data_IF_677968739558
#
_entry.id   IF_677968739558
#
_cell.length_a   1.000
_cell.length_b   1.000
_cell.length_c   1.000
_cell.angle_alpha   90.00
_cell.angle_beta   90.00
_cell.angle_gamma   90.00
#
_symmetry.space_group_name_H-M   'P 1'
#
loop_
_entity.id
_entity.type
_entity.pdbx_description
1 polymer ?
#
# COMPACT_ATOMS: atom_id res chain seq x y z
N UNK A 1 -4.87 -8.61 23.34
CA UNK A 1 -4.38 -7.64 22.72
C UNK A 1 -4.02 -6.35 22.94
N UNK A 2 -2.69 -5.33 23.19
CA UNK A 2 -2.94 -3.90 23.26
C UNK A 2 -3.50 -2.91 22.06
N UNK A 3 -4.20 -2.64 22.35
CA UNK A 3 -5.64 -1.65 21.15
C UNK A 3 -4.16 -0.08 20.55
N UNK A 4 -4.06 0.03 21.69
CA UNK A 4 -3.26 2.03 21.48
C UNK A 4 -2.19 1.65 20.44
N UNK A 5 -1.54 1.06 21.19
CA UNK A 5 -0.28 0.39 19.94
C UNK A 5 -0.68 -0.20 18.00
N UNK A 6 -1.71 -0.75 18.34
CA UNK A 6 -2.29 -1.22 16.72
C UNK A 6 -2.98 -0.19 16.36
N UNK A 7 -3.80 0.58 16.94
CA UNK A 7 -4.60 2.22 16.20
C UNK A 7 -3.54 3.23 15.77
N UNK A 8 -2.22 3.34 16.69
CA UNK A 8 -1.14 4.13 15.59
C UNK A 8 -0.66 3.49 14.68
N UNK A 9 -0.55 2.37 14.83
CA UNK A 9 0.17 1.48 13.71
C UNK A 9 -0.65 1.57 12.46
N UNK A 10 -2.17 1.21 12.48
CA UNK A 10 -3.26 1.44 11.72
C UNK A 10 -3.46 3.19 11.10
N UNK A 11 -2.97 4.25 11.76
CA UNK A 11 -3.23 5.85 11.46
C UNK A 11 -1.82 5.65 10.74
N UNK A 12 -0.59 5.39 10.91
CA UNK A 12 0.22 5.41 10.13
C UNK A 12 0.08 4.50 8.87
N UNK A 13 -0.57 3.40 8.70
CA UNK A 13 -0.32 2.65 7.22
C UNK A 13 -1.97 3.67 6.67
N UNK A 14 -2.59 4.41 7.04
CA UNK A 14 -3.40 4.63 6.32
C UNK A 14 -3.08 6.42 5.88
N UNK A 15 -2.80 6.95 6.63
CA UNK A 15 -2.22 8.06 6.13
C UNK A 15 -0.67 7.94 5.07
N UNK A 16 0.53 6.77 5.12
CA UNK A 16 1.21 6.42 4.25
C UNK A 16 0.55 5.63 2.88
N UNK A 17 -0.54 5.16 2.92
CA UNK A 17 -1.43 4.71 1.66
C UNK A 17 -2.04 5.63 1.14
N UNK A 18 -2.77 6.55 1.98
CA UNK A 18 -3.52 7.78 1.54
C UNK A 18 -2.33 8.34 0.45
N UNK A 19 -1.32 8.83 0.88
CA UNK A 19 -0.53 9.45 0.15
C UNK A 19 0.08 9.24 -1.76
N UNK A 20 -0.09 7.58 -1.34
CA UNK A 20 -0.23 6.76 -3.09
C UNK A 20 -1.47 7.06 -3.70
N UNK A 21 -2.45 6.72 -2.82
CA UNK A 21 -3.74 6.88 -3.28
C UNK A 21 -4.55 7.99 -3.73
N UNK A 22 -4.08 9.37 -2.98
CA UNK A 22 -4.84 10.55 -3.42
C UNK A 22 -4.40 11.05 -4.27
N UNK A 23 -3.44 10.38 -5.47
CA UNK A 23 -2.89 10.96 -6.84
C UNK A 23 -4.13 10.19 -7.88
N UNK A 24 -4.25 8.97 -7.72
CA UNK A 24 -5.47 8.57 -8.99
C UNK A 24 -6.44 9.41 -8.78
N UNK A 25 -7.52 10.11 -7.95
CA UNK A 25 -8.55 10.90 -8.05
C UNK A 25 -8.18 12.55 -8.79
N UNK A 26 -6.76 12.81 -8.69
CA UNK A 26 -5.93 13.93 -8.44
C UNK A 26 -5.42 13.86 -9.94
N UNK A 27 -5.45 13.10 -10.54
CA UNK A 27 -4.41 12.80 -11.74
C UNK A 27 -4.84 13.26 -13.05
N UNK A 28 -6.59 13.85 -13.39
CA UNK A 28 -7.35 14.23 -13.96
C UNK A 28 -6.69 15.73 -14.45
N UNK A 29 -6.62 16.28 -13.24
CA UNK A 29 -6.17 17.31 -13.09
C UNK A 29 -4.50 17.93 -13.06
N UNK A 30 -3.94 17.04 -12.50
CA UNK A 30 -2.40 16.94 -13.02
C UNK A 30 -2.31 17.11 -14.66
N UNK A 31 -2.80 16.07 -15.35
CA UNK A 31 -2.48 16.51 -16.61
C UNK A 31 -3.18 17.19 -17.09
N UNK A 32 -4.55 18.18 -16.53
CA UNK A 32 -5.08 19.49 -16.94
C UNK A 32 -4.12 20.62 -17.07
N UNK A 33 -3.10 20.75 -15.52
CA UNK A 33 -2.37 21.63 -15.22
C UNK A 33 -0.54 21.71 -15.90
N UNK A 34 -0.12 20.82 -16.20
CA UNK A 34 0.79 20.52 -16.92
C UNK A 34 0.89 20.00 -18.69
N UNK A 35 -0.47 19.98 -19.36
CA UNK A 35 -0.68 19.19 -20.36
C UNK A 35 -0.06 18.22 -20.95
N UNK A 36 -0.05 17.03 -19.97
CA UNK A 36 0.43 15.52 -19.80
C UNK A 36 -0.77 14.53 -20.72
N UNK A 37 0.13 13.95 -21.15
CA UNK A 37 -0.59 12.78 -21.93
C UNK A 37 -1.20 12.04 -20.92
N UNK A 38 -2.15 11.26 -21.54
CA UNK A 38 -2.38 9.43 -20.34
C UNK A 38 -1.28 8.92 -20.19
N UNK A 39 -0.45 8.54 -21.08
CA UNK A 39 0.64 7.93 -21.30
C UNK A 39 1.71 8.51 -19.81
N UNK A 40 2.03 10.35 -20.36
CA UNK A 40 2.94 10.57 -19.33
C UNK A 40 2.28 10.85 -18.10
N UNK A 41 1.00 10.87 -17.63
CA UNK A 41 0.66 10.99 -16.32
C UNK A 41 0.51 9.25 -16.02
N UNK A 42 0.00 8.41 -16.49
CA UNK A 42 0.45 6.36 -16.33
C UNK A 42 2.01 6.96 -15.42
N UNK A 43 2.92 7.12 -16.56
CA UNK A 43 4.38 7.33 -16.30
C UNK A 43 4.75 8.00 -14.85
N UNK A 44 4.06 8.81 -14.32
CA UNK A 44 4.72 9.01 -12.81
C UNK A 44 4.33 7.73 -11.84
N UNK A 45 3.32 6.75 -12.07
CA UNK A 45 2.90 5.56 -10.99
C UNK A 45 4.44 4.97 -11.59
N UNK A 46 4.95 5.06 -12.82
CA UNK A 46 5.99 3.87 -12.91
C UNK A 46 7.03 4.35 -11.92
N UNK A 47 7.73 5.60 -11.51
CA UNK A 47 8.70 6.21 -10.81
C UNK A 47 8.19 5.76 -9.79
N UNK A 48 7.08 6.28 -8.89
CA UNK A 48 6.38 5.62 -8.42
C UNK A 48 6.67 4.11 -7.37
N UNK A 49 6.38 3.03 -8.47
CA UNK A 49 6.85 1.70 -8.13
C UNK A 49 8.60 1.29 -8.02
N UNK A 50 9.24 2.14 -8.76
CA UNK A 50 10.62 2.01 -9.21
C UNK A 50 11.36 2.65 -7.50
N UNK A 51 10.84 3.72 -6.81
CA UNK A 51 11.39 4.29 -6.08
C UNK A 51 10.59 3.46 -4.67
N UNK A 52 9.54 2.65 -5.10
CA UNK A 52 8.97 1.88 -3.72
C UNK A 52 9.84 0.57 -3.75
N UNK A 53 10.50 -0.13 -4.90
CA UNK A 53 10.64 -1.29 -4.83
C UNK A 53 12.53 -1.25 -4.52
N UNK A 54 13.27 0.30 -4.83
CA UNK A 54 14.29 0.61 -4.26
C UNK A 54 14.46 0.43 -2.81
N UNK A 55 13.22 1.10 -2.27
CA UNK A 55 13.22 1.32 -0.68
C UNK A 55 12.69 -0.09 0.24
N UNK A 56 12.37 -0.77 -0.50
CA UNK A 56 12.42 -2.54 -0.01
C UNK A 56 13.38 -3.29 -0.79
N UNK A 57 14.47 -2.96 -1.62
CA UNK A 57 15.31 -3.86 -1.56
C UNK A 57 16.72 -3.21 -0.87
N UNK A 58 16.47 -1.50 -0.23
CA UNK A 58 17.27 -1.15 0.92
C UNK A 58 17.01 -1.80 2.13
N UNK A 59 16.14 -2.18 2.54
CA UNK A 59 15.36 -1.83 3.76
C UNK A 59 16.04 -2.97 4.70
N UNK A 60 16.92 -3.78 4.46
CA UNK A 60 17.63 -4.16 5.28
C UNK A 60 18.86 -3.67 5.80
N UNK A 61 19.56 -3.01 4.86
CA UNK A 61 20.71 -1.62 5.20
C UNK A 61 20.14 -0.88 5.93
N UNK A 62 18.76 -0.29 5.74
CA UNK A 62 18.75 0.98 6.81
C UNK A 62 18.14 0.25 8.22
N UNK A 63 17.53 -1.15 8.27
CA UNK A 63 16.99 -1.45 9.57
C UNK A 63 18.31 -1.65 10.37
N UNK A 64 19.77 -2.51 9.59
CA UNK A 64 20.84 -2.45 10.61
C UNK A 64 21.58 -1.43 10.63
N UNK A 65 21.50 -0.32 10.06
CA UNK A 65 21.86 0.83 10.70
C UNK A 65 21.36 1.57 12.04
N UNK A 66 19.80 1.72 11.73
CA UNK A 66 18.99 2.96 12.22
C UNK A 66 18.24 1.92 12.92
N UNK A 67 18.08 0.81 12.77
CA UNK A 67 17.04 -0.04 13.72
C UNK A 67 15.18 0.37 12.61
N UNK A 68 14.41 -0.78 13.29
CA UNK A 68 13.20 -0.72 12.68
C UNK A 68 12.50 0.24 13.27
N UNK A 69 12.46 1.16 14.22
CA UNK A 69 11.98 2.51 14.98
C UNK A 69 12.01 3.33 14.42
N UNK A 70 13.34 3.45 14.05
CA UNK A 70 14.17 5.15 13.54
C UNK A 70 13.95 4.79 12.23
N UNK A 71 14.00 3.50 11.37
CA UNK A 71 13.56 3.59 10.27
C UNK A 71 12.05 4.12 9.79
N UNK A 72 11.44 3.13 10.16
CA UNK A 72 9.80 4.07 10.14
C UNK A 72 9.80 5.28 10.40
N UNK A 73 10.79 5.75 11.21
CA UNK A 73 10.79 7.51 11.65
C UNK A 73 11.12 8.42 10.61
N UNK A 74 12.21 8.07 10.15
CA UNK A 74 12.93 8.69 9.14
C UNK A 74 11.82 8.42 7.17
N UNK A 75 11.49 7.48 7.49
CA UNK A 75 10.37 6.99 6.13
C UNK A 75 8.98 8.55 6.14
N UNK A 76 8.54 8.52 7.32
CA UNK A 76 7.13 9.39 7.24
C UNK A 76 8.01 10.74 7.19
N UNK A 77 9.14 11.33 8.12
CA UNK A 77 9.54 12.24 8.24
C UNK A 77 9.99 12.51 6.63
N UNK A 78 10.52 11.94 5.61
CA UNK A 78 10.68 12.18 4.22
C UNK A 78 9.09 12.43 3.19
N UNK A 79 8.77 10.93 4.04
CA UNK A 79 7.12 11.08 2.95
C UNK A 79 6.54 12.67 3.24
N UNK A 80 6.33 13.15 4.43
CA UNK A 80 5.97 14.56 4.86
C UNK A 80 6.70 15.64 3.91
N UNK A 81 8.01 15.38 4.31
CA UNK A 81 9.20 16.27 3.16
C UNK A 81 8.40 16.52 2.36
N UNK A 82 8.68 15.29 1.39
CA UNK A 82 8.39 15.66 0.03
C UNK A 82 7.00 15.88 -0.31
N UNK A 83 5.93 15.34 0.39
CA UNK A 83 4.49 15.79 0.02
C UNK A 83 4.27 17.51 0.14
N UNK A 84 5.23 18.18 1.19
CA UNK A 84 5.13 19.54 1.12
C UNK A 84 5.97 19.87 0.00
N UNK A 85 6.84 19.27 -0.18
CA UNK A 85 7.74 19.83 -1.89
C UNK A 85 6.65 19.49 -3.26
N UNK A 86 5.48 19.03 -3.49
CA UNK A 86 4.81 19.06 -4.18
C UNK A 86 4.23 20.39 -4.84
N UNK A 87 3.83 21.40 -3.92
CA UNK A 87 3.32 22.48 -4.16
C UNK A 87 4.25 23.29 -5.68
N UNK A 88 5.20 23.05 -5.17
CA UNK A 88 6.93 23.85 -6.00
C UNK A 88 6.79 22.93 -7.35
N UNK A 89 6.23 21.92 -7.59
CA UNK A 89 6.33 21.02 -8.65
C UNK A 89 5.49 21.45 -9.97
N UNK A 90 6.43 22.06 -10.99
CA UNK A 90 5.56 22.93 -12.40
C UNK A 90 6.66 21.92 -13.64
N UNK A 91 6.67 21.01 -13.10
CA UNK A 91 7.77 20.55 -14.60
C UNK A 91 7.29 18.64 -14.66
N UNK A 92 7.40 18.26 -15.46
CA UNK A 92 7.35 16.77 -15.47
C UNK A 92 7.71 15.96 -15.18
N UNK A 93 9.46 16.60 -14.97
CA UNK A 93 10.64 15.79 -14.43
C UNK A 93 10.45 15.55 -13.00
N UNK A 94 10.29 17.59 -12.62
CA UNK A 94 9.87 17.48 -10.90
C UNK A 94 8.85 16.32 -10.42
N UNK A 95 7.70 16.32 -11.08
CA UNK A 95 6.88 15.18 -10.88
C UNK A 95 7.29 13.78 -10.31
N UNK A 96 8.40 13.71 -11.38
CA UNK A 96 8.93 12.17 -11.80
C UNK A 96 9.67 12.00 -10.29
N UNK A 97 10.60 12.80 -9.88
CA UNK A 97 11.51 13.39 -9.28
C UNK A 97 10.46 12.95 -7.74
N UNK A 98 9.76 13.59 -7.58
CA UNK A 98 8.98 13.57 -6.00
C UNK A 98 7.82 12.37 -6.17
N UNK A 99 7.38 11.66 -7.30
CA UNK A 99 6.52 10.39 -7.02
C UNK A 99 7.86 9.31 -6.39
N UNK A 100 9.20 9.32 -6.84
CA UNK A 100 10.38 8.35 -6.91
C UNK A 100 10.88 8.86 -5.60
N UNK A 101 10.22 9.70 -4.83
CA UNK A 101 11.34 10.26 -3.30
C UNK A 101 10.38 9.88 -2.71
N UNK A 102 8.91 10.43 -2.50
CA UNK A 102 7.79 9.80 -2.07
C UNK A 102 7.61 8.38 -1.88
N UNK A 103 8.12 7.50 -2.79
CA UNK A 103 7.64 6.41 -2.72
C UNK A 103 8.64 5.63 -2.48
N UNK A 104 10.26 5.99 -2.35
CA UNK A 104 11.62 5.32 -1.32
C UNK A 104 11.13 5.83 -0.38
N UNK A 105 10.15 6.78 0.16
CA UNK A 105 10.42 7.27 1.58
C UNK A 105 9.00 6.03 2.36
N UNK A 106 7.84 6.12 1.64
CA UNK A 106 6.78 5.11 1.77
C UNK A 106 7.24 3.56 1.74
N UNK A 107 8.27 3.06 0.83
CA UNK A 107 9.01 1.89 1.50
C UNK A 107 9.49 1.29 2.14
N UNK A 108 9.80 2.44 2.94
CA UNK A 108 10.62 1.53 4.26
C UNK A 108 9.59 1.56 5.34
N UNK A 109 7.81 1.90 5.58
CA UNK A 109 7.19 1.33 6.21
C UNK A 109 6.67 -0.32 6.67
N UNK A 110 6.50 -0.48 5.48
CA UNK A 110 5.95 -2.52 5.92
C UNK A 110 6.64 -3.27 6.66
N UNK A 111 7.96 -3.35 5.91
CA UNK A 111 8.84 -4.45 6.56
C UNK A 111 9.18 -3.70 7.93
N UNK A 112 8.90 -2.46 8.09
CA UNK A 112 9.62 -2.34 9.31
C UNK A 112 8.93 -2.27 10.74
N UNK A 113 7.62 -1.92 10.18
CA UNK A 113 6.14 -2.32 11.23
C UNK A 113 6.00 -3.25 11.19
N UNK A 114 6.05 -4.11 10.07
CA UNK A 114 5.77 -5.69 10.25
C UNK A 114 6.58 -6.29 11.89
N UNK A 115 7.74 -6.10 11.58
CA UNK A 115 9.20 -6.61 12.78
C UNK A 115 8.23 -6.03 14.02
N UNK A 116 8.15 -4.72 13.90
CA UNK A 116 7.90 -4.33 15.36
C UNK A 116 6.24 -4.82 15.60
N UNK A 117 5.51 -4.76 15.13
CA UNK A 117 3.70 -5.33 15.38
C UNK A 117 3.65 -6.95 15.96
N UNK A 118 4.81 -7.79 15.04
CA UNK A 118 5.08 -9.10 15.23
C UNK A 118 5.50 -9.37 16.57
N UNK A 119 6.43 -8.55 17.07
CA UNK A 119 7.65 -8.45 18.48
C UNK A 119 6.26 -7.95 19.25
N UNK A 120 5.38 -7.33 19.17
CA UNK A 120 4.57 -6.61 20.24
C UNK A 120 3.24 -7.37 20.33
N UNK A 121 2.90 -8.69 19.61
CA UNK A 121 1.91 -9.03 19.85
C UNK A 121 2.22 -11.11 19.58
N UNK A 122 1.74 -11.55 20.57
CA UNK A 122 1.86 -13.02 20.16
C UNK A 122 1.15 -14.01 18.60
N UNK A 123 2.58 -14.36 18.49
CA UNK A 123 2.13 -15.39 17.09
C UNK A 123 0.63 -15.73 16.87
N UNK A 124 0.03 -16.54 17.65
CA UNK A 124 -1.54 -16.78 17.49
C UNK A 124 -2.20 -15.86 17.29
N UNK A 125 -1.99 -14.15 17.36
CA UNK A 125 -2.82 -12.98 16.89
C UNK A 125 -2.42 -12.65 15.89
N UNK A 126 -1.20 -12.83 14.87
CA UNK A 126 -0.55 -12.13 14.13
C UNK A 126 -1.88 -12.34 12.60
N UNK A 127 -2.36 -12.81 12.48
CA UNK A 127 -3.55 -12.77 11.37
C UNK A 127 -4.55 -11.66 11.63
N UNK A 128 -5.13 -11.48 13.02
CA UNK A 128 -5.95 -10.72 13.70
C UNK A 128 -4.94 -8.82 13.51
N UNK A 129 -3.92 -9.15 13.94
CA UNK A 129 -3.02 -7.84 13.91
C UNK A 129 -3.07 -7.08 12.97
N UNK A 130 -2.22 -8.08 11.59
CA UNK A 130 -1.84 -7.80 10.80
C UNK A 130 -3.55 -7.06 9.79
N UNK A 131 -4.39 -8.14 9.60
CA UNK A 131 -5.84 -7.83 8.99
C UNK A 131 -6.21 -6.49 9.94
N UNK A 132 -6.40 -6.35 11.15
CA UNK A 132 -6.88 -4.79 11.86
C UNK A 132 -5.61 -3.91 10.81
N UNK A 133 -4.55 -4.03 11.37
CA UNK A 133 -3.47 -3.11 10.53
C UNK A 133 -3.74 -3.02 8.96
N UNK A 134 -3.66 -3.60 8.21
CA UNK A 134 -3.72 -3.45 6.84
C UNK A 134 -5.24 -2.94 6.47
N UNK A 135 -6.39 -3.55 7.40
CA UNK A 135 -7.52 -2.45 6.89
C UNK A 135 -7.33 -1.27 6.53
N UNK A 136 -6.32 -0.92 7.13
CA UNK A 136 -6.12 1.04 6.80
C UNK A 136 -5.66 1.44 5.71
N UNK A 137 -4.97 0.61 4.89
CA UNK A 137 -4.85 1.10 3.41
C UNK A 137 -5.95 0.61 2.69
N UNK A 138 -7.11 -0.06 2.77
CA UNK A 138 -8.68 -0.93 2.69
C UNK A 138 -9.63 1.00 2.58
N UNK A 139 -9.53 1.39 4.03
CA UNK A 139 -10.08 2.76 4.39
C UNK A 139 -9.38 3.38 3.45
N UNK A 140 -8.29 3.66 3.16
CA UNK A 140 -7.28 4.78 2.29
C UNK A 140 -7.96 4.58 0.91
N UNK A 141 -8.06 3.76 0.11
CA UNK A 141 -8.58 3.60 -1.08
C UNK A 141 -9.62 3.47 -1.05
N UNK A 142 -11.20 3.47 -0.02
CA UNK A 142 -11.92 3.96 0.05
C UNK A 142 -12.34 5.19 -0.14
N UNK A 143 -11.46 6.09 0.68
CA UNK A 143 -11.83 7.36 1.11
C UNK A 143 -11.33 8.37 0.89
N UNK A 144 -9.72 8.04 -0.23
CA UNK A 144 -9.50 9.74 -0.72
C UNK A 144 -9.77 9.67 -1.96
N UNK A 145 -10.69 9.25 -2.85
CA UNK A 145 -11.50 9.58 -3.59
C UNK A 145 -12.49 10.52 -3.40
N UNK A 146 -13.30 10.00 -2.12
CA UNK A 146 -14.26 11.14 -1.76
C UNK A 146 -13.62 12.55 -1.13
N UNK A 147 -12.57 12.24 -0.05
CA UNK A 147 -12.19 13.24 0.43
C UNK A 147 -11.45 14.24 -0.56
N UNK A 148 -10.87 13.47 -1.35
CA UNK A 148 -10.13 14.78 -2.66
C UNK A 148 -11.15 15.29 -2.82
N UNK A 149 -12.90 15.07 -3.59
CA UNK A 149 -13.75 14.93 -4.26
C UNK A 149 -14.03 16.33 -3.33
N UNK A 150 -13.86 16.47 -1.98
CA UNK A 150 -14.56 17.07 -0.93
C UNK A 150 -13.48 18.30 -0.75
N UNK A 151 -12.25 17.85 -0.65
CA UNK A 151 -11.58 18.99 -0.26
C UNK A 151 -11.28 20.00 -1.87
N UNK A 152 -11.59 18.76 -3.18
CA UNK A 152 -11.30 20.29 -4.04
C UNK A 152 -12.46 21.32 -4.11
N UNK A 153 -13.61 21.01 -3.29
CA UNK A 153 -14.21 22.42 -3.15
C UNK A 153 -13.85 23.69 -2.19
N UNK A 154 -13.38 23.50 -1.49
CA UNK A 154 -12.28 24.51 -0.22
C UNK A 154 -11.14 25.09 -1.31
N UNK A 155 -10.39 24.09 -1.47
CA UNK A 155 -8.58 24.17 -1.48
C UNK A 155 -8.48 23.23 -3.30
N UNK A 156 -7.55 24.43 -4.06
CA UNK A 156 -6.78 23.33 -4.79
C UNK A 156 -5.93 21.73 -4.53
N UNK A 157 -5.81 21.39 -5.44
CA UNK A 157 -5.30 19.42 -5.16
C UNK A 157 -3.73 19.68 -4.37
N UNK A 158 -3.02 20.43 -4.73
CA UNK A 158 -1.68 20.77 -3.93
C UNK A 158 -1.61 21.23 -2.76
N UNK A 159 -2.63 21.88 -2.35
CA UNK A 159 -2.79 22.53 -0.47
C UNK A 159 -3.39 21.13 0.34
N UNK A 160 -3.93 19.99 -0.73
CA UNK A 160 -4.99 18.60 -0.08
C UNK A 160 -3.09 18.08 0.42
N UNK A 161 -2.41 17.82 -1.00
CA UNK A 161 -1.03 17.51 -0.50
C UNK A 161 -0.65 17.86 0.67
N UNK A 162 -0.21 18.89 0.91
CA UNK A 162 0.45 19.86 2.12
C UNK A 162 -0.09 19.24 3.28
N UNK A 163 -1.74 19.09 3.19
CA UNK A 163 -2.08 18.95 5.00
C UNK A 163 -1.88 17.49 5.07
N UNK A 164 -1.88 16.46 3.75
CA UNK A 164 -1.73 15.24 4.25
C UNK A 164 0.29 14.67 4.45
N UNK A 165 0.87 15.84 4.06
CA UNK A 165 2.68 15.93 4.72
C UNK A 165 2.26 16.34 6.08
N UNK A 166 1.35 17.29 6.44
CA UNK A 166 1.81 17.35 7.53
C UNK A 166 0.92 16.57 9.06
N UNK A 167 0.13 16.05 8.58
CA UNK A 167 -0.61 14.91 8.83
C UNK A 167 0.88 13.79 9.05
N UNK A 168 1.69 13.72 8.05
CA UNK A 168 2.58 12.58 7.76
C UNK A 168 3.89 13.02 9.09
N UNK A 169 3.78 14.14 9.17
CA UNK A 169 4.91 14.61 10.04
C UNK A 169 4.81 14.39 11.25
N UNK A 170 3.06 14.57 12.12
CA UNK A 170 3.27 14.57 13.37
C UNK A 170 2.94 12.71 13.83
N UNK A 171 2.45 12.41 12.97
CA UNK A 171 2.68 10.83 13.49
C UNK A 171 3.39 9.71 13.94
N UNK A 172 4.75 10.21 13.32
CA UNK A 172 6.14 9.43 13.76
C UNK A 172 6.19 9.83 15.38
N UNK A 173 5.83 11.26 15.86
CA UNK A 173 6.14 11.30 17.17
C UNK A 173 5.12 10.71 18.22
N UNK A 174 3.83 10.37 18.09
CA UNK A 174 3.21 9.29 18.31
C UNK A 174 3.36 8.24 17.93
N UNK A 175 3.89 7.66 17.33
CA UNK A 175 4.62 6.19 17.50
C UNK A 175 5.67 6.06 17.96
N UNK A 176 6.51 6.66 17.97
CA UNK A 176 7.70 7.26 18.95
C UNK A 176 7.74 6.81 20.44
N UNK A 177 6.29 7.26 20.74
CA UNK A 177 6.09 6.75 22.48
C UNK A 177 5.23 5.54 22.72
N UNK A 178 5.18 5.24 21.64
CA UNK A 178 4.53 4.47 21.76
C UNK A 178 4.82 2.60 21.54
N UNK A 179 5.77 2.92 19.70
CA UNK A 179 6.49 1.86 19.60
C UNK A 179 7.60 1.56 20.79
N UNK A 180 8.16 -0.11 20.49
CA UNK A 180 9.37 -0.70 21.22
C UNK A 180 9.88 -1.25 20.08
N UNK A 181 11.23 -0.98 20.12
CA UNK A 181 12.20 -1.37 19.17
C UNK A 181 12.52 -2.85 19.33
N UNK A 182 12.21 -3.52 18.38
CA UNK A 182 12.50 -5.07 18.36
C UNK A 182 13.58 -5.60 19.04
N UNK A 183 13.78 -6.21 20.09
CA UNK A 183 15.30 -7.39 20.53
C UNK A 183 16.30 -7.61 19.02
N UNK A 184 17.43 -6.62 18.20
CA UNK A 184 18.03 -7.48 17.16
C UNK A 184 18.71 -8.36 17.96
N UNK A 185 18.89 -9.81 17.77
CA UNK A 185 19.65 -10.65 17.85
C UNK A 185 21.12 -10.36 17.49
N UNK A 186 22.31 -9.28 17.65
CA UNK A 186 23.43 -8.83 17.07
C UNK A 186 24.17 -9.98 16.76
N UNK A 187 24.01 -10.81 17.62
CA UNK A 187 24.50 -12.06 17.73
C UNK A 187 24.31 -12.90 16.59
N UNK A 188 23.29 -13.01 15.38
CA UNK A 188 23.10 -13.94 14.82
C UNK A 188 24.10 -13.03 12.95
N UNK A 189 24.11 -14.05 12.22
CA UNK A 189 24.98 -13.79 11.05
C UNK A 189 24.10 -12.73 10.53
N UNK A 190 24.65 -11.88 9.29
CA UNK A 190 23.95 -10.78 8.36
C UNK A 190 23.54 -11.61 7.30
N UNK A 191 22.06 -12.06 7.84
CA UNK A 191 21.27 -12.60 6.27
C UNK A 191 21.92 -12.38 5.28
N UNK A 192 22.43 -12.68 4.10
CA UNK A 192 22.29 -12.06 2.68
C UNK A 192 21.40 -11.91 1.84
N UNK A 193 21.34 -11.43 0.85
CA UNK A 193 19.96 -10.65 0.30
C UNK A 193 19.92 -12.38 -0.86
N UNK A 194 20.90 -12.53 -0.79
CA UNK A 194 21.54 -14.05 -1.78
C UNK A 194 20.88 -15.17 -1.26
N UNK A 195 20.84 -15.08 -0.20
CA UNK A 195 20.16 -16.62 0.62
C UNK A 195 18.87 -16.24 0.72
N UNK A 196 17.85 -15.11 0.45
CA UNK A 196 16.60 -14.94 0.16
C UNK A 196 16.41 -15.18 -1.19
N UNK A 197 17.00 -14.92 -2.07
CA UNK A 197 16.38 -15.35 -3.42
C UNK A 197 16.70 -16.71 -3.84
N UNK A 198 17.68 -17.35 -3.02
CA UNK A 198 17.58 -18.73 -3.32
C UNK A 198 16.68 -19.95 -2.77
N UNK A 199 15.53 -19.27 -1.78
CA UNK A 199 14.30 -19.77 -1.16
C UNK A 199 13.13 -19.90 -2.54
N UNK A 200 13.02 -21.14 -2.77
CA UNK A 200 11.79 -21.68 -3.69
C UNK A 200 10.24 -20.60 -3.25
N UNK A 201 10.37 -20.66 -1.71
CA UNK A 201 9.44 -19.51 -1.02
C UNK A 201 9.29 -18.32 -1.33
N UNK A 202 10.50 -17.42 -1.55
CA UNK A 202 10.47 -15.72 -2.05
C UNK A 202 9.80 -16.06 -3.52
N UNK A 203 9.86 -16.81 -4.35
CA UNK A 203 9.84 -16.64 -5.63
C UNK A 203 8.17 -16.58 -5.76
N UNK A 204 7.72 -17.80 -5.02
CA UNK A 204 6.03 -18.17 -5.11
C UNK A 204 5.29 -17.38 -4.56
N UNK A 205 5.82 -16.84 -3.33
CA UNK A 205 5.20 -15.60 -2.67
C UNK A 205 5.07 -14.10 -3.45
N UNK A 206 6.10 -14.21 -4.45
CA UNK A 206 6.88 -12.75 -5.47
C UNK A 206 5.52 -12.92 -5.98
N UNK A 207 5.20 -14.09 -6.56
CA UNK A 207 4.52 -14.39 -7.96
C UNK A 207 3.10 -13.99 -7.38
N UNK A 208 2.67 -14.69 -6.40
CA UNK A 208 1.34 -14.14 -6.02
C UNK A 208 0.95 -13.10 -5.38
N UNK A 209 2.17 -12.06 -4.69
CA UNK A 209 1.84 -10.71 -4.58
C UNK A 209 1.65 -9.83 -5.88
N UNK A 210 2.90 -10.28 -7.29
CA UNK A 210 2.42 -10.06 -8.25
C UNK A 210 1.18 -9.47 -8.62
N UNK A 211 0.51 -10.72 -9.39
CA UNK A 211 -0.75 -11.22 -9.34
C UNK A 211 -1.46 -10.34 -8.45
N UNK A 212 -1.76 -10.64 -7.24
CA UNK A 212 -2.74 -9.77 -6.76
C UNK A 212 -2.38 -8.46 -6.58
N UNK A 213 -1.18 -7.76 -6.57
CA UNK A 213 -0.98 -6.08 -6.78
C UNK A 213 -1.21 -5.68 -8.37
N UNK A 214 -1.39 -6.90 -9.50
CA UNK A 214 -1.34 -6.00 -10.60
C UNK A 214 -2.96 -6.06 -10.64
N UNK A 215 -3.83 -7.13 -10.25
CA UNK A 215 -5.00 -7.28 -10.28
C UNK A 215 -6.13 -6.06 -9.51
N UNK A 216 -4.91 -5.18 -8.23
CA UNK A 216 -5.77 -4.34 -7.24
C UNK A 216 -5.27 -2.90 -7.79
N UNK A 217 -4.35 -2.81 -7.83
CA UNK A 217 -3.55 -1.26 -8.22
C UNK A 217 -3.30 -0.66 -9.35
N UNK A 218 -3.03 -1.65 -10.57
CA UNK A 218 -3.41 -1.09 -12.21
C UNK A 218 -4.98 -0.52 -12.30
N UNK A 219 -5.91 -1.51 -12.03
CA UNK A 219 -6.92 -1.07 -11.94
C UNK A 219 -7.16 -0.12 -11.37
N UNK A 220 -7.14 0.18 -10.25
CA UNK A 220 -7.12 1.57 -9.31
C UNK A 220 -6.14 2.98 -10.12
N UNK A 221 -5.42 2.84 -10.51
CA UNK A 221 -4.14 3.56 -10.36
C UNK A 221 -5.21 4.66 -11.79
N UNK A 222 -5.70 3.64 -13.02
CA UNK A 222 -6.29 4.40 -14.44
C UNK A 222 -7.92 4.74 -14.19
N UNK A 223 -8.76 3.89 -13.18
CA UNK A 223 -9.89 4.16 -13.45
C UNK A 223 -11.02 5.45 -13.30
N UNK A 224 -10.25 6.48 -12.67
CA UNK A 224 -10.99 7.63 -12.29
C UNK A 224 -10.65 8.02 -13.67
N UNK A 225 -9.53 8.46 -13.83
CA UNK A 225 -9.27 9.10 -15.39
C UNK A 225 -9.77 8.64 -16.41
N UNK A 226 -10.20 7.54 -16.72
CA UNK A 226 -10.81 6.45 -17.73
C UNK A 226 -12.33 6.89 -17.66
N UNK A 227 -12.81 7.20 -16.60
CA UNK A 227 -14.07 7.42 -16.41
C UNK A 227 -14.65 8.94 -17.20
N UNK A 228 -13.71 9.66 -16.25
CA UNK A 228 -13.58 11.09 -16.60
C UNK A 228 -13.31 11.49 -18.09
N UNK A 229 -12.22 11.03 -18.36
CA UNK A 229 -11.72 11.58 -19.56
C UNK A 229 -12.35 10.80 -21.40
N UNK A 230 -12.45 9.58 -20.93
CA UNK A 230 -13.35 8.71 -22.23
C UNK A 230 -14.76 8.45 -22.07
N UNK A 231 -15.28 7.99 -20.98
CA UNK A 231 -16.83 7.72 -20.95
C UNK A 231 -17.42 9.40 -20.21
N UNK A 232 -16.50 10.78 -20.54
CA UNK A 232 -17.54 11.60 -20.28
C UNK A 232 -18.18 11.95 -18.85
N UNK A 233 -17.48 11.19 -17.75
CA UNK A 233 -18.13 11.15 -16.72
C UNK A 233 -17.82 12.53 -15.84
N UNK A 234 -19.02 12.81 -14.79
CA UNK A 234 -18.62 14.20 -13.91
C UNK A 234 -17.33 13.52 -12.77
N UNK A 235 -16.36 14.48 -12.82
CA UNK A 235 -15.63 13.90 -12.03
C UNK A 235 -15.98 14.04 -10.55
N UNK A 236 -16.85 14.71 -9.79
CA UNK A 236 -17.47 14.21 -8.53
C UNK A 236 -18.04 12.55 -8.48
N UNK A 237 -18.84 12.53 -8.95
CA UNK A 237 -19.80 11.44 -9.82
C UNK A 237 -18.50 10.16 -9.59
N UNK A 238 -17.46 10.38 -10.68
CA UNK A 238 -16.83 9.34 -11.21
C UNK A 238 -16.00 8.77 -9.81
N UNK A 239 -15.15 9.82 -8.95
CA UNK A 239 -14.36 9.16 -7.77
C UNK A 239 -15.58 9.26 -6.62
N UNK A 240 -16.81 9.53 -6.34
CA UNK A 240 -17.65 8.95 -5.45
C UNK A 240 -17.98 7.40 -5.67
N UNK A 241 -17.98 7.11 -7.04
CA UNK A 241 -18.78 5.64 -7.66
C UNK A 241 -17.38 4.75 -7.33
N UNK A 242 -16.34 5.45 -7.30
CA UNK A 242 -15.26 4.67 -7.26
C UNK A 242 -15.02 4.43 -5.84
N UNK A 243 -14.79 5.52 -4.97
CA UNK A 243 -14.75 5.32 -3.20
C UNK A 243 -15.63 4.75 -2.98
N UNK A 244 -17.10 4.44 -3.25
CA UNK A 244 -17.92 3.67 -2.57
C UNK A 244 -17.67 1.95 -2.87
N UNK A 245 -17.18 1.41 -4.54
CA UNK A 245 -17.12 0.27 -5.02
C UNK A 245 -16.39 -0.32 -3.68
N UNK A 246 -15.28 -0.02 -3.05
CA UNK A 246 -14.05 0.13 -2.35
C UNK A 246 -14.51 -0.69 -0.63
N UNK A 247 -15.71 -0.17 -0.17
CA UNK A 247 -16.37 -0.16 1.27
C UNK A 247 -16.04 -1.33 1.47
N UNK A 248 -16.49 -2.13 0.33
CA UNK A 248 -16.53 -3.83 1.60
C UNK A 248 -14.74 -4.36 1.78
N UNK A 249 -13.81 -4.10 1.02
CA UNK A 249 -12.47 -3.80 0.83
C UNK A 249 -12.01 -4.20 2.55
N UNK A 250 -12.37 -2.90 2.85
CA UNK A 250 -12.25 -2.84 4.56
C UNK A 250 -12.71 -4.10 5.91
N UNK A 251 -13.63 -4.19 5.37
CA UNK A 251 -14.35 -5.68 6.22
C UNK A 251 -13.18 -6.82 5.63
N UNK A 252 -13.18 -7.02 4.19
CA UNK A 252 -12.38 -8.38 3.72
C UNK A 252 -11.13 -8.33 4.29
N UNK A 253 -10.26 -6.81 4.47
CA UNK A 253 -9.01 -7.30 5.04
C UNK A 253 -9.01 -7.66 6.74
N UNK A 254 -10.22 -6.87 7.62
CA UNK A 254 -9.84 -7.71 8.61
C UNK A 254 -10.58 -8.95 8.81
N UNK A 255 -11.33 -9.14 7.96
CA UNK A 255 -11.98 -10.88 7.90
C UNK A 255 -11.24 -11.85 7.69
N UNK A 256 -9.99 -11.43 6.40
CA UNK A 256 -9.50 -12.65 5.88
C UNK A 256 -8.19 -12.36 7.20
N UNK A 257 -7.76 -11.88 8.11
CA UNK A 257 -7.05 -11.50 8.80
C UNK A 257 -7.26 -12.43 10.38
N UNK A 258 -8.53 -12.47 10.75
CA UNK A 258 -9.60 -13.34 11.78
C UNK A 258 -9.29 -15.20 10.71
N UNK A 259 -10.06 -14.85 10.18
CA UNK A 259 -9.93 -16.51 9.03
C UNK A 259 -8.86 -16.78 9.25
N UNK A 260 -7.16 -16.26 9.04
CA UNK A 260 -5.95 -16.33 8.68
C UNK A 260 -5.65 -17.37 10.01
N UNK A 261 -5.65 -16.87 11.34
CA UNK A 261 -5.66 -17.17 12.59
C UNK A 261 -6.44 -18.63 12.21
N UNK A 262 -7.51 -18.83 12.17
CA UNK A 262 -8.33 -19.96 12.62
C UNK A 262 -8.09 -21.45 11.13
N UNK A 263 -8.18 -20.91 10.29
CA UNK A 263 -7.93 -22.00 9.00
C UNK A 263 -6.40 -22.28 8.68
N UNK A 264 -5.35 -21.24 9.24
CA UNK A 264 -4.30 -21.39 8.78
C UNK A 264 -3.95 -20.96 7.33
N UNK A 265 -2.49 -19.72 7.18
CA UNK A 265 -2.12 -19.41 5.99
C UNK A 265 -2.50 -19.72 4.54
N UNK A 266 -2.00 -21.08 4.53
CA UNK A 266 -1.68 -21.90 3.31
C UNK A 266 -3.39 -21.71 2.56
N UNK A 267 -4.28 -21.96 3.42
CA UNK A 267 -5.71 -22.92 3.37
C UNK A 267 -6.64 -20.84 2.39
N UNK A 268 -5.78 -20.35 3.83
CA UNK A 268 -6.30 -18.37 3.01
C UNK A 268 -5.85 -18.11 1.79
N UNK A 269 -4.22 -18.22 1.33
CA UNK A 269 -4.08 -17.46 0.15
C UNK A 269 -4.47 -18.93 -0.93
N UNK A 270 -4.60 -19.67 -0.78
CA UNK A 270 -5.46 -20.17 -1.83
C UNK A 270 -6.76 -19.69 -2.00
N UNK A 271 -7.48 -19.69 -1.06
CA UNK A 271 -9.05 -19.04 -1.41
C UNK A 271 -8.97 -17.30 -1.66
N UNK A 272 -7.63 -16.53 -1.40
CA UNK A 272 -7.60 -15.49 -2.04
C UNK A 272 -7.42 -15.14 -3.31
N UNK A 273 -6.26 -15.87 -3.52
CA UNK A 273 -5.87 -16.27 -4.91
C UNK A 273 -7.50 -16.60 -6.16
N UNK A 274 -7.69 -17.23 -5.68
CA UNK A 274 -8.92 -18.24 -6.82
C UNK A 274 -10.19 -17.08 -7.02
N UNK A 275 -10.82 -16.78 -5.47
CA UNK A 275 -11.57 -15.70 -5.34
C UNK A 275 -11.04 -14.61 -6.04
N UNK A 276 -10.10 -14.16 -6.24
CA UNK A 276 -9.36 -12.67 -6.91
C UNK A 276 -9.80 -13.23 -8.06
N UNK A 277 -9.05 -14.37 -8.86
CA UNK A 277 -8.60 -15.17 -10.17
C UNK A 277 -10.21 -14.74 -10.60
N UNK A 278 -11.11 -15.62 -10.32
CA UNK A 278 -12.83 -15.76 -10.54
C UNK A 278 -13.42 -14.42 -10.53
N UNK A 279 -12.98 -13.82 -10.00
CA UNK A 279 -14.03 -12.16 -9.95
C UNK A 279 -13.16 -11.75 -10.90
N UNK A 280 -11.95 -11.30 -11.31
CA UNK A 280 -11.14 -10.50 -12.41
C UNK A 280 -11.84 -11.18 -14.05
N UNK A 281 -11.97 -12.58 -13.96
CA UNK A 281 -12.50 -13.18 -15.18
C UNK A 281 -14.03 -13.33 -15.27
N UNK A 282 -14.59 -12.36 -14.34
CA UNK A 282 -16.38 -12.35 -14.12
C UNK A 282 -16.07 -10.78 -14.49
N UNK A 283 -15.37 -9.99 -14.15
CA UNK A 283 -15.12 -8.67 -14.47
C UNK A 283 -14.92 -8.82 -16.27
N UNK A 284 -14.26 -9.24 -16.45
CA UNK A 284 -13.46 -9.38 -17.88
C UNK A 284 -14.75 -9.94 -19.39
N UNK A 285 -15.50 -10.39 -18.69
CA UNK A 285 -16.78 -11.51 -19.38
C UNK A 285 -18.66 -10.71 -19.51
N UNK A 286 -17.89 -9.22 -18.46
CA UNK A 286 -19.52 -9.02 -18.02
C UNK A 286 -19.60 -7.70 -19.42
N UNK A 287 -20.51 -7.57 -19.64
CA UNK A 287 -20.89 -6.60 -21.00
C UNK A 287 -21.59 -5.69 -20.70
N UNK A 288 -22.92 -5.66 -19.66
CA UNK A 288 -23.81 -5.01 -19.51
C UNK A 288 -23.39 -3.88 -18.47
N UNK A 289 -23.41 -2.36 -18.54
CA UNK A 289 -23.08 -1.83 -17.37
C UNK A 289 -23.72 -1.66 -15.76
N UNK A 290 -24.75 -2.54 -15.64
CA UNK A 290 -24.73 -3.13 -14.15
C UNK A 290 -23.96 -3.78 -13.80
N UNK A 291 -23.80 -5.28 -14.75
CA UNK A 291 -23.00 -6.08 -14.46
C UNK A 291 -21.20 -5.81 -14.12
N UNK A 292 -20.57 -4.71 -14.76
CA UNK A 292 -19.76 -4.18 -14.80
C UNK A 292 -19.42 -3.64 -13.51
N UNK A 293 -20.67 -2.91 -12.79
CA UNK A 293 -20.65 -2.17 -11.98
C UNK A 293 -20.45 -3.11 -10.73
N UNK A 294 -21.07 -4.47 -10.58
CA UNK A 294 -21.43 -5.06 -9.57
C UNK A 294 -20.15 -6.30 -9.86
N UNK A 295 -19.70 -6.19 -11.07
CA UNK A 295 -18.29 -7.43 -10.88
C UNK A 295 -16.97 -6.58 -10.46
N UNK A 296 -16.99 -5.18 -10.49
CA UNK A 296 -16.45 -4.03 -10.30
C UNK A 296 -15.97 -4.31 -8.61
N UNK A 297 -17.14 -4.21 -8.39
CA UNK A 297 -17.21 -4.22 -6.68
C UNK A 297 -16.59 -5.48 -5.85
N UNK A 298 -17.36 -6.91 -6.27
CA UNK A 298 -16.94 -8.17 -6.26
C UNK A 298 -15.23 -8.29 -6.72
N UNK A 299 -14.45 -7.92 -7.45
CA UNK A 299 -13.03 -7.98 -7.85
C UNK A 299 -12.63 -6.65 -6.73
N UNK A 300 -12.72 -5.48 -6.57
CA UNK A 300 -12.38 -4.93 -5.78
C UNK A 300 -11.71 -5.40 -4.10
N UNK A 301 -13.27 -5.72 -3.91
CA UNK A 301 -13.41 -6.29 -2.16
C UNK A 301 -12.54 -7.46 -2.36
N UNK A 302 -12.66 -8.43 -3.16
CA UNK A 302 -12.32 -9.68 -2.97
C UNK A 302 -10.34 -10.01 -2.96
N UNK A 303 -9.76 -9.04 -4.13
CA UNK A 303 -8.27 -8.81 -4.66
C UNK A 303 -7.49 -8.41 -3.76
N UNK A 304 -8.21 -7.36 -2.41
CA UNK A 304 -7.80 -6.77 -1.30
C UNK A 304 -7.39 -7.83 0.12
N UNK A 305 -8.10 -9.07 -0.19
CA UNK A 305 -7.92 -10.38 1.03
C UNK A 305 -6.58 -10.80 0.99
N UNK A 306 -5.50 -10.86 0.03
CA UNK A 306 -4.38 -11.82 -0.38
C UNK A 306 -3.69 -10.60 0.41
N UNK A 307 -3.79 -9.65 1.02
CA UNK A 307 -2.04 -8.80 1.26
C UNK A 307 -2.07 -8.91 2.86
N UNK A 308 -3.04 -8.55 3.82
CA UNK A 308 -3.18 -9.26 4.83
C UNK A 308 -2.55 -10.74 5.24
N UNK A 309 -3.03 -11.41 4.10
CA UNK A 309 -2.45 -13.16 4.48
C UNK A 309 -1.74 -12.94 4.01
N UNK A 310 -1.04 -12.89 3.08
CA UNK A 310 0.90 -12.76 2.66
C UNK A 310 1.47 -12.33 3.56
N UNK A 311 0.85 -11.04 4.06
CA UNK A 311 2.28 -10.71 5.46
C UNK A 311 2.35 -11.54 6.74
N UNK A 312 0.98 -12.17 6.96
CA UNK A 312 1.07 -13.13 8.18
C UNK A 312 1.81 -14.23 7.47
N UNK A 313 1.46 -14.67 6.14
CA UNK A 313 2.55 -15.99 5.80
C UNK A 313 3.77 -15.71 6.08
N UNK A 314 4.63 -14.69 5.16
CA UNK A 314 5.68 -14.43 5.10
C UNK A 314 6.35 -14.07 6.94
N UNK A 315 5.67 -13.23 7.81
CA UNK A 315 6.21 -13.15 8.87
C UNK A 315 6.07 -15.04 9.75
N UNK A 316 5.39 -15.76 9.63
CA UNK A 316 5.23 -16.79 9.76
C UNK A 316 6.03 -17.87 9.39
N UNK A 317 7.04 -18.01 8.28
CA UNK A 317 7.69 -18.56 7.26
C UNK A 317 9.43 -17.58 7.77
N UNK A 318 9.59 -16.84 8.05
CA UNK A 318 10.72 -16.22 8.94
C UNK A 318 10.79 -15.57 10.10
N UNK A 319 12.12 -16.22 10.66
CA UNK A 319 12.60 -15.31 11.71
C UNK A 319 12.53 -13.69 11.51
N UNK A 320 12.47 -13.30 13.05
CA UNK A 320 11.94 -11.69 13.17
C UNK A 320 13.73 -10.85 12.70
N UNK A 321 14.90 -11.83 12.24
CA UNK A 321 16.23 -10.97 12.10
C UNK A 321 15.97 -11.17 10.63
N UNK A 322 15.39 -11.76 9.50
CA UNK A 322 14.95 -11.58 8.10
C UNK A 322 14.27 -10.92 7.75
N UNK A 323 13.25 -10.81 8.81
CA UNK A 323 11.35 -11.09 8.40
C UNK A 323 11.64 -9.55 7.38
N UNK A 324 12.18 -8.69 7.72
CA UNK A 324 12.17 -7.24 7.08
C UNK A 324 12.86 -7.54 5.56
N UNK A 325 13.81 -7.63 5.46
CA UNK A 325 14.74 -8.14 4.34
C UNK A 325 13.77 -9.19 3.74
N UNK A 326 13.23 -10.30 3.85
CA UNK A 326 12.23 -11.11 2.96
C UNK A 326 10.94 -10.61 2.68
N UNK A 327 10.07 -9.63 3.40
CA UNK A 327 9.38 -8.90 3.03
C UNK A 327 9.83 -7.15 2.31
N UNK A 328 10.26 -7.31 2.33
CA UNK A 328 11.26 -6.21 1.38
C UNK A 328 11.25 -6.61 0.11
N UNK A 329 12.34 -7.74 -0.44
CA UNK A 329 12.42 -9.01 -1.12
C UNK A 329 11.36 -9.16 -1.85
N UNK A 330 10.23 -10.03 -1.31
CA UNK A 330 9.60 -10.57 -1.78
C UNK A 330 8.25 -9.50 -2.41
N UNK A 331 8.05 -8.21 -1.50
CA UNK A 331 7.22 -7.54 -2.27
C UNK A 331 7.78 -6.58 -3.30
N UNK A 332 8.88 -6.64 -3.26
CA UNK A 332 9.68 -5.51 -4.57
C UNK A 332 9.88 -6.44 -5.61
N UNK A 333 9.78 -7.90 -5.78
CA UNK A 333 9.72 -8.41 -6.79
C UNK A 333 8.55 -8.36 -7.22
N UNK A 334 7.46 -8.88 -6.38
CA UNK A 334 6.24 -8.55 -6.97
C UNK A 334 5.50 -7.44 -7.16
N UNK A 335 5.69 -6.18 -6.47
CA UNK A 335 5.01 -4.85 -6.77
C UNK A 335 6.04 -4.38 -7.64
N UNK A 336 6.70 -4.17 -8.11
CA UNK A 336 7.72 -4.00 -8.96
C UNK A 336 7.94 -3.87 -10.47
N UNK A 337 7.26 -5.54 -10.71
CA UNK A 337 6.51 -6.21 -12.18
C UNK A 337 5.06 -5.66 -11.87
N UNK A 338 4.23 -5.82 -10.83
CA UNK A 338 2.68 -6.03 -10.96
C UNK A 338 2.03 -4.49 -10.34
N UNK A 339 2.92 -2.90 -10.83
CA UNK A 339 2.34 -1.83 -10.82
C UNK A 339 2.02 -1.26 -11.55
#
# INVERSE_FOLDING_TARGET
MKLLPLFIFWCLWFFNFSTRTSFSPLLPLIEDSLHLSHGAAGGLFTSYGMGYALALLLIGRFVSFFGYKRTVVFGYVGLGLVLLCFQWAESYFSLHLLFFLLALSAGTYIPSILSILTETYDSRHWGKAIGIHDSAASLAIFSMPILVTIGLHFFPWRRLLLFLGFACLILPFFFWRVSREPRQDLSKERVRYMDIFRRRTTWIMSLFWMVSAAANLGVYSILPLYLIKERGMDFALANTLFGISRVCGLFVAILTGFLTDRYGYRRMIKWSIVTTGLSTVGLALSSSLPAILTSLILQATLSLAFFPVGLAAVSKLTPLSERSLAIGVIAAIGGGFGS
#
